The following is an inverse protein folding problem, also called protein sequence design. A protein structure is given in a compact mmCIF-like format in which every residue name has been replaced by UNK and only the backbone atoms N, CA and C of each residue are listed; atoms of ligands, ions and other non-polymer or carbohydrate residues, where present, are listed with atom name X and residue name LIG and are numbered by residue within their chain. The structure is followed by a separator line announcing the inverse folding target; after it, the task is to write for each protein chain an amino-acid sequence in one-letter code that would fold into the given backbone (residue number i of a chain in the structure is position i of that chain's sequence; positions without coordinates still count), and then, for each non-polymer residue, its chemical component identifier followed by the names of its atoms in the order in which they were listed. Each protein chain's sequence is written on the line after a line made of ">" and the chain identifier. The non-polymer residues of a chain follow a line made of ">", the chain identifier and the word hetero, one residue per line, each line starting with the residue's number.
data_IF_519769404838
#
_entry.id   IF_519769404838
#
_cell.length_a   1.000
_cell.length_b   1.000
_cell.length_c   1.000
_cell.angle_alpha   90.00
_cell.angle_beta   90.00
_cell.angle_gamma   90.00
#
_symmetry.space_group_name_H-M   'P 1'
#
loop_
_entity.id
_entity.type
_entity.pdbx_description
1 polymer ?
#
# COMPACT_ATOMS: atom_id res chain seq x y z
N UNK A 1 -9.24 14.18 7.70
CA UNK A 1 -10.88 13.98 7.78
C UNK A 1 -11.54 13.30 6.68
N UNK A 2 -11.33 13.05 5.35
CA UNK A 2 -12.12 12.47 4.82
C UNK A 2 -11.73 10.77 5.32
N UNK A 3 -10.89 10.68 5.63
CA UNK A 3 -11.02 8.95 6.39
C UNK A 3 -11.76 8.39 7.15
N UNK A 4 -12.14 9.36 7.96
CA UNK A 4 -13.11 8.67 8.98
C UNK A 4 -14.47 9.23 8.48
N UNK A 5 -14.86 10.07 7.38
CA UNK A 5 -16.00 10.09 6.82
C UNK A 5 -16.18 11.19 7.44
N UNK A 6 -16.01 12.61 8.22
CA UNK A 6 -16.49 13.53 8.72
C UNK A 6 -17.35 14.23 8.01
N UNK A 7 -18.81 14.51 8.28
CA UNK A 7 -19.45 15.89 7.65
C UNK A 7 -18.72 17.23 7.69
N UNK A 8 -18.83 18.03 6.81
CA UNK A 8 -18.17 19.65 6.87
C UNK A 8 -18.61 20.25 7.90
N UNK A 9 -20.06 19.89 9.05
CA UNK A 9 -20.03 20.30 9.87
C UNK A 9 -18.71 20.01 11.46
N UNK A 10 -18.93 18.65 11.06
CA UNK A 10 -17.75 17.71 12.09
C UNK A 10 -16.15 18.44 11.63
N UNK A 11 -15.82 18.41 10.56
CA UNK A 11 -14.38 18.92 10.13
C UNK A 11 -14.50 20.01 10.46
N UNK A 12 -15.17 21.00 10.32
CA UNK A 12 -15.27 22.31 11.11
C UNK A 12 -14.83 22.60 12.36
N UNK A 13 -15.57 21.52 13.57
CA UNK A 13 -15.38 21.52 14.76
C UNK A 13 -14.24 20.89 15.13
N UNK A 14 -13.91 20.27 14.29
CA UNK A 14 -12.39 19.57 14.20
C UNK A 14 -11.04 20.32 13.78
N UNK A 15 -11.00 21.28 12.87
CA UNK A 15 -10.65 22.70 12.44
C UNK A 15 -10.25 23.24 13.37
N UNK A 16 -11.63 24.02 14.52
CA UNK A 16 -11.61 24.64 15.23
C UNK A 16 -10.83 24.37 16.38
N UNK A 17 -10.68 23.12 17.04
CA UNK A 17 -10.34 22.24 18.21
C UNK A 17 -8.84 22.05 17.49
N UNK A 18 -8.35 22.06 16.60
CA UNK A 18 -6.94 21.94 16.19
C UNK A 18 -6.52 23.53 16.16
N UNK A 19 -7.28 24.53 16.17
CA UNK A 19 -6.58 26.14 15.42
C UNK A 19 -6.04 25.83 14.05
N UNK A 20 -6.46 25.03 13.04
CA UNK A 20 -6.42 24.60 11.88
C UNK A 20 -8.00 25.42 11.00
N UNK A 21 -7.46 26.29 9.74
CA UNK A 21 -8.45 27.40 8.99
C UNK A 21 -9.00 25.69 8.26
N UNK A 22 -10.71 26.20 8.13
CA UNK A 22 -11.50 25.45 7.84
C UNK A 22 -11.06 25.86 6.19
N UNK A 23 -10.65 26.79 5.64
CA UNK A 23 -10.35 27.15 4.17
C UNK A 23 -9.50 26.70 3.24
N UNK A 24 -8.65 26.18 4.51
CA UNK A 24 -7.48 25.13 4.01
C UNK A 24 -7.15 23.60 4.27
N UNK A 25 -8.73 23.19 4.64
CA UNK A 25 -8.84 21.78 4.81
C UNK A 25 -8.22 20.86 3.80
N UNK A 26 -8.45 21.56 1.84
CA UNK A 26 -8.21 20.46 1.57
C UNK A 26 -6.53 20.81 0.75
N UNK A 27 -6.14 21.93 1.26
CA UNK A 27 -4.69 22.32 1.07
C UNK A 27 -3.45 21.05 1.36
N UNK A 28 -2.70 20.62 0.78
CA UNK A 28 -1.81 19.72 0.44
C UNK A 28 -0.23 20.71 1.51
N UNK A 29 -0.50 20.10 2.55
CA UNK A 29 0.44 20.42 3.80
C UNK A 29 1.99 19.89 3.38
N UNK A 30 2.63 21.07 3.86
CA UNK A 30 4.05 20.29 3.90
C UNK A 30 4.64 19.27 5.00
N UNK A 31 5.86 18.69 5.16
CA UNK A 31 6.04 17.65 6.08
C UNK A 31 6.03 18.06 7.39
N UNK A 32 6.23 19.54 7.89
CA UNK A 32 6.17 20.10 9.33
C UNK A 32 5.26 20.31 9.41
N UNK A 33 4.07 21.11 8.57
CA UNK A 33 2.74 21.39 8.93
C UNK A 33 1.86 20.07 9.19
N UNK A 34 1.94 18.83 8.49
CA UNK A 34 1.26 17.35 8.84
C UNK A 34 1.68 16.94 9.84
N UNK A 35 3.25 16.68 10.09
CA UNK A 35 3.22 16.77 11.79
C UNK A 35 2.31 17.34 12.76
N UNK A 36 3.04 18.56 12.82
CA UNK A 36 2.08 19.60 14.03
C UNK A 36 0.68 19.73 14.10
N UNK A 37 -0.34 19.31 12.71
CA UNK A 37 -1.65 19.12 12.33
C UNK A 37 -2.05 17.74 13.39
N UNK A 38 -1.07 16.23 13.07
CA UNK A 38 -1.35 15.55 13.16
C UNK A 38 -1.20 15.13 14.90
N UNK A 39 0.06 16.06 15.60
CA UNK A 39 0.03 16.29 16.92
C UNK A 39 -1.30 16.94 17.43
N UNK A 40 -2.05 18.07 17.06
CA UNK A 40 -2.95 18.64 17.17
C UNK A 40 -4.40 17.35 17.01
N UNK A 41 -4.51 17.39 16.24
CA UNK A 41 -5.32 16.18 16.10
C UNK A 41 -5.44 14.64 17.18
N UNK A 42 -4.31 14.25 17.45
CA UNK A 42 -3.58 13.96 18.70
C UNK A 42 -4.02 13.80 20.08
N UNK A 43 -4.54 15.36 20.32
CA UNK A 43 -4.92 15.94 21.71
C UNK A 43 -6.17 16.20 21.48
N UNK A 44 -6.99 16.50 20.22
CA UNK A 44 -8.51 16.82 19.84
C UNK A 44 -9.13 16.35 20.78
N UNK A 45 -9.84 16.74 21.06
CA UNK A 45 -10.90 15.84 22.25
C UNK A 45 -12.60 15.92 21.00
N UNK A 46 -12.45 16.54 20.34
CA UNK A 46 -13.30 16.84 19.47
C UNK A 46 -13.07 15.77 18.53
N UNK A 47 -11.88 15.77 17.68
CA UNK A 47 -11.82 14.67 16.64
C UNK A 47 -11.79 13.09 17.33
N UNK A 48 -11.08 13.19 18.51
CA UNK A 48 -11.09 11.52 19.39
C UNK A 48 -12.83 11.34 19.90
N UNK A 49 -13.62 12.32 19.45
CA UNK A 49 -14.60 12.03 20.25
C UNK A 49 -15.39 11.22 18.81
N UNK A 50 -15.26 12.20 18.09
CA UNK A 50 -16.07 11.39 16.71
C UNK A 50 -15.25 10.41 15.97
N UNK A 51 -14.24 10.39 16.40
CA UNK A 51 -13.44 8.81 15.66
C UNK A 51 -13.98 7.30 16.25
N UNK A 52 -14.45 8.18 17.98
CA UNK A 52 -14.79 6.87 18.70
C UNK A 52 -15.97 6.43 18.61
N UNK A 53 -16.97 7.85 17.95
CA UNK A 53 -18.59 7.45 17.39
C UNK A 53 -19.08 6.56 16.41
N UNK A 54 -17.85 7.30 16.10
CA UNK A 54 -18.14 6.46 14.03
C UNK A 54 -17.66 4.86 14.11
N UNK A 55 -16.42 4.60 14.93
CA UNK A 55 -15.90 3.38 15.27
C UNK A 55 -16.86 2.29 16.10
N UNK A 56 -17.47 2.79 17.00
CA UNK A 56 -18.55 2.56 17.80
C UNK A 56 -19.77 2.27 16.67
N UNK A 57 -20.04 2.96 16.24
CA UNK A 57 -21.45 3.08 15.11
C UNK A 57 -21.13 2.00 13.93
N UNK A 58 -19.76 1.35 13.33
CA UNK A 58 -19.29 0.75 12.39
C UNK A 58 -18.96 -0.75 12.95
N UNK A 59 -18.41 -0.53 14.11
CA UNK A 59 -18.24 -2.14 15.27
C UNK A 59 -19.12 -3.17 14.79
N UNK A 60 -20.63 -3.24 15.06
CA UNK A 60 -21.36 -3.88 15.28
C UNK A 60 -21.03 -4.48 14.02
N UNK A 61 -21.88 -3.84 12.93
CA UNK A 61 -22.07 -4.43 11.25
C UNK A 61 -20.81 -4.75 10.87
N UNK A 62 -19.61 -4.43 10.92
CA UNK A 62 -17.89 -5.29 11.27
C UNK A 62 -17.62 -6.66 11.25
N UNK A 63 -18.07 -6.53 12.95
CA UNK A 63 -18.13 -7.80 13.34
C UNK A 63 -19.13 -8.97 13.39
N UNK A 64 -20.39 -8.65 12.76
CA UNK A 64 -21.29 -9.71 12.18
C UNK A 64 -21.07 -10.12 10.72
N UNK A 65 -20.40 -8.99 9.98
CA UNK A 65 -19.47 -9.59 8.60
C UNK A 65 -18.83 -10.57 8.84
N UNK A 66 -17.67 -10.48 9.72
CA UNK A 66 -16.31 -11.18 10.09
C UNK A 66 -17.16 -12.76 10.60
N UNK A 67 -17.89 -12.42 11.69
CA UNK A 67 -18.68 -13.73 12.55
C UNK A 67 -19.40 -14.42 11.20
N UNK A 68 -20.00 -14.06 9.99
CA UNK A 68 -20.25 -14.85 8.90
C UNK A 68 -19.51 -15.24 7.85
N UNK A 69 -18.26 -14.80 7.61
CA UNK A 69 -17.57 -14.68 6.79
C UNK A 69 -16.37 -16.29 7.39
N UNK A 70 -15.78 -15.53 8.45
CA UNK A 70 -14.89 -16.33 9.44
C UNK A 70 -15.09 -17.11 11.53
N UNK A 71 -15.35 -18.64 10.59
CA UNK A 71 -15.59 -19.39 11.73
C UNK A 71 -14.81 -19.35 13.00
N UNK A 72 -15.51 -18.50 14.13
CA UNK A 72 -14.36 -18.32 15.22
C UNK A 72 -13.78 -19.77 16.14
N UNK A 73 -14.65 -20.78 15.93
CA UNK A 73 -13.68 -21.80 16.45
C UNK A 73 -12.63 -23.05 15.35
N UNK A 74 -12.31 -21.86 13.92
CA UNK A 74 -10.84 -22.51 13.47
C UNK A 74 -9.95 -22.76 14.16
N UNK A 75 -9.34 -23.52 14.20
CA UNK A 75 -8.26 -23.44 15.49
C UNK A 75 -6.78 -22.90 14.84
N UNK A 76 -6.98 -22.11 12.95
CA UNK A 76 -6.27 -21.89 12.33
C UNK A 76 -7.18 -20.72 11.18
N UNK A 77 -5.97 -19.94 10.86
CA UNK A 77 -6.68 -18.82 9.84
C UNK A 77 -5.62 -18.55 9.21
N UNK A 78 -5.22 -18.26 8.10
CA UNK A 78 -4.44 -17.76 6.89
C UNK A 78 -5.12 -16.47 6.49
N UNK A 79 -4.00 -15.48 6.50
CA UNK A 79 -4.50 -14.11 5.58
C UNK A 79 -3.52 -13.90 4.52
N UNK A 80 -3.41 -13.74 3.36
CA UNK A 80 -2.72 -13.47 2.47
C UNK A 80 -3.19 -11.91 1.69
N UNK A 81 -1.72 -11.26 1.94
CA UNK A 81 -1.79 -9.70 1.50
C UNK A 81 -0.90 -9.54 0.39
N UNK A 82 -1.05 -8.51 0.05
CA UNK A 82 0.68 -8.02 -0.88
C UNK A 82 1.57 -6.90 0.10
N UNK A 83 1.17 -6.71 1.37
CA UNK A 83 2.39 -6.18 2.15
C UNK A 83 1.42 -4.57 2.67
N UNK A 84 2.30 -3.93 3.30
CA UNK A 84 3.58 -3.72 3.37
C UNK A 84 4.14 -3.78 5.07
N UNK A 85 3.23 -2.97 5.88
CA UNK A 85 3.67 -2.98 7.41
C UNK A 85 2.74 -4.37 8.40
N UNK A 86 1.77 -4.96 7.70
CA UNK A 86 1.03 -5.52 8.48
C UNK A 86 0.31 -5.56 9.01
N UNK A 87 -0.23 -4.13 9.19
CA UNK A 87 -1.16 -3.63 9.82
C UNK A 87 -2.87 -4.42 9.51
N UNK A 88 -3.20 -4.61 8.40
CA UNK A 88 -4.35 -5.24 8.50
C UNK A 88 -4.56 -6.85 9.27
N UNK A 89 -3.71 -7.22 9.18
CA UNK A 89 -3.59 -8.46 10.12
C UNK A 89 -3.98 -8.40 11.80
N UNK A 90 -2.76 -7.26 11.91
CA UNK A 90 -2.85 -6.31 13.38
C UNK A 90 -4.49 -6.16 13.41
N UNK A 91 -5.07 -5.26 12.89
CA UNK A 91 -6.35 -4.57 13.28
C UNK A 91 -7.53 -5.97 13.06
N UNK A 92 -7.48 -6.78 11.86
CA UNK A 92 -8.25 -8.23 12.21
C UNK A 92 -8.16 -8.83 13.12
N UNK A 93 -6.88 -9.02 13.48
CA UNK A 93 -6.28 -9.89 15.01
C UNK A 93 -7.00 -9.05 16.08
N UNK A 94 -7.23 -7.63 16.00
CA UNK A 94 -7.82 -7.80 17.60
C UNK A 94 -8.98 -7.77 17.42
N UNK A 95 -10.07 -7.54 16.42
CA UNK A 95 -11.42 -7.33 16.32
C UNK A 95 -12.07 -9.23 16.69
N UNK A 96 -10.89 -9.86 15.73
CA UNK A 96 -11.60 -11.63 16.37
C UNK A 96 -10.92 -12.05 16.96
N UNK A 97 -10.34 -11.59 18.15
CA UNK A 97 -9.68 -11.89 19.34
C UNK A 97 -10.91 -11.26 20.31
N UNK A 98 -11.60 -9.96 20.14
CA UNK A 98 -12.77 -9.48 20.64
C UNK A 98 -13.82 -9.90 20.47
N UNK A 99 -13.96 -10.43 19.65
CA UNK A 99 -15.60 -11.36 18.98
C UNK A 99 -15.63 -13.25 19.85
N UNK A 100 -13.82 -13.19 20.40
CA UNK A 100 -14.10 -14.85 21.03
C UNK A 100 -13.23 -15.62 19.98
N UNK A 101 -12.31 -15.58 18.98
CA UNK A 101 -11.40 -16.15 18.66
C UNK A 101 -10.21 -16.33 19.28
N UNK A 102 -10.09 -17.81 19.18
CA UNK A 102 -8.79 -18.01 19.95
C UNK A 102 -7.98 -18.91 19.68
N UNK A 103 -7.98 -18.90 17.67
CA UNK A 103 -7.28 -20.06 16.86
C UNK A 103 -5.83 -19.21 16.36
N UNK A 104 -4.74 -19.75 15.60
CA UNK A 104 -3.94 -18.94 15.47
C UNK A 104 -4.10 -18.14 14.16
N UNK A 105 -3.28 -17.01 14.27
CA UNK A 105 -3.55 -16.03 12.87
C UNK A 105 -2.14 -16.23 11.91
N UNK A 106 -1.83 -16.69 10.85
CA UNK A 106 -0.78 -16.79 10.40
C UNK A 106 -1.05 -16.11 9.24
N UNK A 107 0.10 -14.85 8.92
CA UNK A 107 -0.16 -14.17 7.59
C UNK A 107 0.77 -14.66 6.24
N UNK A 108 0.23 -14.29 4.94
CA UNK A 108 1.38 -14.45 3.64
C UNK A 108 1.36 -13.56 3.16
N UNK A 109 2.71 -12.60 3.00
CA UNK A 109 2.89 -11.56 2.75
C UNK A 109 3.76 -11.37 1.47
N UNK A 110 3.57 -10.62 0.03
CA UNK A 110 4.56 -10.86 -0.80
C UNK A 110 5.86 -9.76 -0.24
N UNK A 111 5.60 -8.74 0.75
CA UNK A 111 6.72 -8.87 1.06
C UNK A 111 6.64 -7.84 2.47
N UNK A 112 8.15 -7.63 3.25
CA UNK A 112 7.16 -6.43 4.41
C UNK A 112 8.08 -5.32 4.77
N UNK A 113 7.90 -4.33 4.89
CA UNK A 113 8.83 -3.38 5.21
C UNK A 113 9.67 -3.31 7.05
N UNK A 114 8.27 -3.67 7.63
CA UNK A 114 8.48 -3.77 8.99
C UNK A 114 8.16 -5.35 9.65
N UNK A 115 9.06 -5.68 10.22
CA UNK A 115 8.87 -6.80 11.82
C UNK A 115 7.17 -6.22 12.13
N UNK A 116 6.43 -7.07 12.52
CA UNK A 116 5.22 -7.45 13.47
C UNK A 116 6.33 -6.70 14.85
N UNK A 117 5.68 -6.33 15.89
CA UNK A 117 5.92 -5.35 16.90
C UNK A 117 5.56 -6.66 17.89
N UNK A 118 4.53 -7.18 17.86
CA UNK A 118 3.63 -7.72 19.01
C UNK A 118 2.83 -9.42 18.41
N UNK A 119 3.89 -10.36 19.42
CA UNK A 119 3.20 -11.50 18.99
C UNK A 119 2.44 -12.14 19.15
N UNK A 120 1.00 -11.75 19.68
CA UNK A 120 -0.22 -12.01 19.27
C UNK A 120 -0.63 -12.03 18.38
N UNK A 121 -0.32 -11.31 17.60
CA UNK A 121 -0.50 -10.98 16.42
C UNK A 121 -0.51 -12.19 15.30
N UNK A 122 0.01 -13.35 15.91
CA UNK A 122 -0.16 -14.44 15.18
C UNK A 122 1.82 -14.41 14.32
N UNK A 123 1.58 -15.41 13.10
CA UNK A 123 2.89 -15.24 12.38
C UNK A 123 2.59 -14.47 10.88
N UNK A 124 4.37 -13.74 10.91
CA UNK A 124 3.76 -12.53 9.21
C UNK A 124 5.40 -13.83 8.26
N UNK A 125 4.81 -14.24 7.16
CA UNK A 125 5.51 -14.99 6.36
C UNK A 125 5.91 -13.99 5.65
N UNK A 126 7.03 -13.39 4.87
CA UNK A 126 7.52 -12.74 4.25
C UNK A 126 8.12 -13.81 2.82
N UNK A 127 7.35 -13.46 1.13
CA UNK A 127 7.77 -14.14 0.19
C UNK A 127 9.07 -13.37 -0.65
N UNK A 128 8.91 -12.07 -0.88
CA UNK A 128 10.01 -11.46 -1.95
C UNK A 128 10.96 -10.78 -0.81
N UNK A 129 10.71 -10.35 -0.06
CA UNK A 129 11.64 -9.36 0.76
C UNK A 129 10.78 -9.18 2.18
N UNK A 130 11.70 -8.81 3.51
CA UNK A 130 11.29 -8.68 4.98
C UNK A 130 12.27 -7.39 5.23
N UNK A 131 11.96 -7.02 6.50
CA UNK A 131 13.48 -6.41 7.35
C UNK A 131 14.65 -6.56 6.95
N UNK A 132 14.86 -7.90 7.15
CA UNK A 132 16.29 -8.55 7.46
C UNK A 132 16.42 -9.35 6.22
N UNK A 133 15.74 -9.95 5.31
CA UNK A 133 16.15 -10.73 3.63
C UNK A 133 15.80 -9.60 2.71
N UNK A 134 16.85 -9.88 1.88
CA UNK A 134 16.54 -9.80 0.13
C UNK A 134 16.80 -7.68 0.14
N UNK A 135 17.61 -7.40 0.63
CA UNK A 135 17.90 -5.49 0.76
C UNK A 135 17.76 -5.56 -0.85
N UNK A 136 18.87 -6.45 -1.82
CA UNK A 136 18.66 -5.76 -3.13
C UNK A 136 17.38 -5.84 -3.81
N UNK A 137 16.49 -7.16 -3.55
CA UNK A 137 15.39 -7.17 -4.18
C UNK A 137 14.34 -6.00 -3.53
N UNK A 138 14.42 -5.26 -2.71
CA UNK A 138 13.71 -4.61 -1.74
C UNK A 138 14.08 -3.04 -2.58
N UNK A 139 15.12 -2.77 -2.87
CA UNK A 139 15.78 -1.85 -3.24
C UNK A 139 15.22 -1.75 -5.15
N UNK A 140 15.38 -2.79 -5.89
CA UNK A 140 14.70 -2.87 -6.82
C UNK A 140 13.00 -2.97 -6.89
N UNK A 141 12.39 -2.73 -5.85
CA UNK A 141 10.91 -3.07 -5.76
C UNK A 141 10.08 -2.00 -5.91
N UNK A 142 9.03 -1.70 -6.68
CA UNK A 142 7.87 -0.47 -6.81
C UNK A 142 6.93 -1.06 -6.39
N UNK A 143 6.21 -0.68 -4.77
CA UNK A 143 5.30 -0.79 -4.44
C UNK A 143 4.27 -0.11 -5.10
N UNK A 144 4.59 1.06 -5.42
CA UNK A 144 3.33 1.43 -6.34
C UNK A 144 2.58 0.88 -7.63
N UNK A 145 3.88 0.40 -8.24
CA UNK A 145 3.23 -0.38 -9.53
C UNK A 145 2.75 -1.62 -8.93
N UNK A 146 3.35 -2.27 -8.18
CA UNK A 146 2.76 -3.56 -7.81
C UNK A 146 1.18 -3.75 -6.95
N UNK A 147 0.83 -2.92 -6.40
CA UNK A 147 -0.30 -1.98 -6.24
C UNK A 147 -0.90 -2.13 -7.40
N UNK A 148 -0.74 -1.21 -8.74
CA UNK A 148 -1.78 -1.33 -9.99
C UNK A 148 -1.99 -2.25 -10.35
N UNK A 149 -0.99 -3.02 -9.90
CA UNK A 149 -1.13 -4.88 -10.61
C UNK A 149 -2.03 -5.38 -9.96
N UNK A 150 -1.81 -5.59 -8.98
CA UNK A 150 -3.10 -6.47 -7.73
C UNK A 150 -4.33 -5.32 -7.92
N UNK A 151 -4.46 -4.67 -8.19
CA UNK A 151 -6.00 -3.48 -8.42
C UNK A 151 -6.84 -4.28 -8.98
N UNK A 152 -8.48 -4.51 -7.88
CA UNK A 152 -9.37 -5.13 -8.01
C UNK A 152 -10.22 -4.40 -9.17
N UNK A 153 -10.96 -5.03 -9.79
CA UNK A 153 -12.17 -4.00 -10.63
C UNK A 153 -13.51 -3.69 -9.83
N UNK A 154 -13.38 -3.43 -8.41
CA UNK A 154 -14.40 -3.15 -7.70
C UNK A 154 -13.59 -2.30 -6.84
N UNK A 155 -15.12 -1.09 -6.22
CA UNK A 155 -13.96 0.10 -5.47
C UNK A 155 -13.93 -0.54 -4.09
N UNK A 156 -13.00 0.19 -3.18
CA UNK A 156 -12.47 -0.27 -2.00
C UNK A 156 -14.02 -0.25 -0.93
N UNK A 157 -13.82 -1.52 0.04
CA UNK A 157 -15.12 -1.14 0.74
C UNK A 157 -14.67 -0.49 2.17
N UNK A 158 -15.92 0.35 2.52
CA UNK A 158 -15.72 2.05 3.33
C UNK A 158 -16.68 1.19 4.85
N UNK A 159 -17.87 0.19 4.48
CA UNK A 159 -18.16 0.23 5.71
C UNK A 159 -19.01 -1.41 5.10
N UNK A 160 -19.58 -1.96 6.45
CA UNK A 160 -20.81 -3.03 6.48
C UNK A 160 -22.17 -2.70 6.52
N UNK A 161 -22.82 -3.47 6.01
CA UNK A 161 -24.50 -2.76 6.16
C UNK A 161 -25.12 -4.85 6.16
N UNK A 162 -26.43 -4.64 6.49
CA UNK A 162 -27.27 -6.01 6.31
C UNK A 162 -28.34 -5.29 5.11
N UNK A 163 -28.34 -6.60 4.40
CA UNK A 163 -29.10 -6.29 3.13
C UNK A 163 -29.58 -7.96 2.50
N UNK A 164 -30.33 -7.62 1.98
CA UNK A 164 -30.60 -9.50 1.56
C UNK A 164 -30.53 -10.40 2.78
N UNK A 165 -30.96 -10.39 3.83
CA UNK A 165 -30.38 -11.56 4.79
C UNK A 165 -29.42 -11.64 5.56
N UNK A 166 -28.17 -10.87 5.16
CA UNK A 166 -26.84 -11.07 4.98
C UNK A 166 -26.15 -9.67 5.12
N UNK A 167 -24.89 -9.41 5.97
CA UNK A 167 -23.89 -8.74 6.15
C UNK A 167 -23.22 -8.36 4.74
N UNK A 168 -23.30 -7.42 4.17
CA UNK A 168 -22.63 -7.18 2.92
C UNK A 168 -21.30 -6.29 3.20
N UNK A 169 -20.54 -6.14 2.18
CA UNK A 169 -19.55 -5.11 2.35
C UNK A 169 -20.23 -3.53 1.31
N UNK A 170 -20.59 -2.13 1.66
CA UNK A 170 -20.49 -1.31 0.81
C UNK A 170 -19.15 -1.01 0.44
N UNK A 171 -19.38 -0.98 -1.19
CA UNK A 171 -17.98 -0.36 -2.04
C UNK A 171 -18.01 0.89 -2.68
N UNK A 172 -16.90 1.30 -2.44
CA UNK A 172 -16.86 3.05 -3.04
C UNK A 172 -17.11 2.34 -5.02
N UNK A 173 -17.82 3.24 -5.48
CA UNK A 173 -18.28 3.17 -6.97
C UNK A 173 -16.70 3.38 -7.59
N UNK A 174 -16.66 1.83 -8.33
CA UNK A 174 -15.59 1.28 -9.14
C UNK A 174 -15.36 2.13 -10.74
N UNK A 175 -13.70 2.66 -10.36
CA UNK A 175 -13.62 3.26 -11.39
C UNK A 175 -13.87 2.38 -12.42
N UNK A 176 -14.25 3.02 -13.51
CA UNK A 176 -15.15 2.37 -14.80
C UNK A 176 -14.36 1.75 -15.90
N UNK A 177 -13.01 0.78 -15.42
CA UNK A 177 -11.88 0.27 -16.20
C UNK A 177 -12.34 -1.13 -16.65
N UNK A 178 -13.02 -1.56 -17.89
CA UNK A 178 -13.62 -2.72 -18.74
C UNK A 178 -11.91 -4.04 -18.42
N UNK A 179 -10.61 -2.64 -18.37
CA UNK A 179 -9.39 -3.44 -18.79
C UNK A 179 -9.46 -4.38 -17.11
N UNK A 180 -9.61 -3.88 -16.19
CA UNK A 180 -9.15 -4.32 -14.80
C UNK A 180 -9.70 -5.33 -14.91
N UNK A 181 -11.57 -5.92 -15.04
CA UNK A 181 -11.98 -6.98 -15.05
C UNK A 181 -11.34 -7.97 -16.43
N UNK A 182 -11.05 -8.01 -17.31
CA UNK A 182 -10.23 -8.50 -18.37
C UNK A 182 -9.20 -9.30 -17.22
N UNK A 183 -8.28 -8.72 -17.13
CA UNK A 183 -6.85 -8.29 -16.58
C UNK A 183 -7.57 -9.71 -15.35
N UNK A 184 -8.07 -9.13 -14.85
CA UNK A 184 -8.73 -10.52 -13.23
C UNK A 184 -8.67 -11.41 -13.78
N UNK A 185 -9.54 -11.85 -14.64
CA UNK A 185 -10.36 -12.98 -15.25
C UNK A 185 -8.88 -13.66 -15.95
N UNK A 186 -8.19 -13.27 -16.89
CA UNK A 186 -6.68 -13.73 -16.78
C UNK A 186 -5.67 -14.39 -16.14
N UNK A 187 -5.78 -13.48 -14.93
CA UNK A 187 -4.98 -13.97 -13.77
C UNK A 187 -5.39 -15.31 -13.14
N UNK A 188 -6.73 -15.36 -12.87
CA UNK A 188 -7.56 -16.28 -12.45
C UNK A 188 -7.82 -17.38 -13.20
N UNK A 189 -7.47 -17.02 -14.20
CA UNK A 189 -7.38 -18.49 -15.08
C UNK A 189 -6.18 -18.58 -15.22
N UNK A 190 -5.20 -17.97 -14.91
CA UNK A 190 -3.87 -18.48 -15.33
C UNK A 190 -3.52 -19.14 -13.77
N UNK A 191 -3.98 -18.46 -12.82
CA UNK A 191 -3.33 -19.60 -11.60
C UNK A 191 -4.33 -20.99 -11.68
N UNK A 192 -5.57 -20.50 -12.05
CA UNK A 192 -5.98 -22.09 -11.85
C UNK A 192 -5.59 -23.08 -12.92
N UNK A 193 -5.34 -22.49 -13.90
CA UNK A 193 -4.26 -23.64 -14.59
C UNK A 193 -2.98 -24.07 -14.10
N UNK A 194 -2.47 -23.57 -13.48
CA UNK A 194 -0.86 -23.28 -12.70
C UNK A 194 -1.24 -24.60 -11.35
N UNK A 195 -2.60 -24.41 -10.45
CA UNK A 195 -2.88 -25.21 -9.89
C UNK A 195 -2.86 -26.40 -10.03
N UNK A 196 -3.49 -26.42 -10.83
CA UNK A 196 -3.73 -27.83 -11.82
C UNK A 196 -2.60 -28.96 -12.12
N UNK A 197 -1.79 -28.36 -12.18
CA UNK A 197 -0.54 -29.36 -12.81
C UNK A 197 0.44 -28.71 -11.16
N UNK A 198 0.18 -27.98 -10.14
CA UNK A 198 1.32 -28.08 -9.14
C UNK A 198 1.07 -29.15 -8.43
N UNK A 199 2.33 -29.34 -7.59
CA UNK A 199 2.26 -30.60 -7.11
C UNK A 199 2.87 -30.33 -5.41
N UNK A 200 2.18 -29.84 -4.74
CA UNK A 200 2.84 -29.09 -3.15
C UNK A 200 3.42 -29.37 -2.69
N UNK A 201 3.56 -30.99 -2.81
CA UNK A 201 4.42 -31.57 -1.63
C UNK A 201 6.16 -31.73 -2.28
N UNK A 202 6.16 -31.30 -3.57
CA UNK A 202 7.57 -31.19 -4.55
C UNK A 202 7.70 -29.48 -4.69
N UNK A 203 6.88 -28.48 -3.82
CA UNK A 203 7.46 -27.56 -3.95
C UNK A 203 8.53 -26.74 -3.50
N UNK A 204 9.49 -26.27 -4.90
CA UNK A 204 10.81 -26.01 -4.53
C UNK A 204 10.84 -24.89 -4.38
N UNK A 205 10.46 -23.70 -2.93
CA UNK A 205 10.94 -22.59 -2.52
C UNK A 205 11.49 -21.98 -3.01
N UNK A 206 13.03 -22.46 -2.98
CA UNK A 206 14.12 -21.53 -3.64
C UNK A 206 14.19 -21.15 -5.09
N UNK A 207 13.56 -22.31 -5.91
CA UNK A 207 13.27 -22.10 -7.54
C UNK A 207 12.42 -21.24 -7.63
N UNK A 208 11.64 -21.20 -7.20
CA UNK A 208 10.15 -20.38 -7.30
C UNK A 208 10.35 -19.05 -6.77
N UNK A 209 11.18 -18.84 -5.93
CA UNK A 209 11.74 -17.37 -5.18
C UNK A 209 12.43 -16.98 -5.92
N UNK A 210 13.45 -17.41 -7.04
CA UNK A 210 14.15 -17.01 -8.27
C UNK A 210 13.25 -16.31 -9.28
N UNK A 211 12.58 -17.28 -9.29
CA UNK A 211 11.86 -16.98 -10.85
C UNK A 211 11.16 -15.37 -10.37
N UNK A 212 10.81 -15.79 -9.22
CA UNK A 212 9.73 -14.82 -9.01
C UNK A 212 10.44 -13.48 -8.88
N UNK A 213 11.93 -13.72 -8.53
CA UNK A 213 13.05 -12.44 -8.45
C UNK A 213 13.24 -12.00 -9.97
N UNK A 214 13.25 -12.93 -10.97
CA UNK A 214 13.57 -12.47 -12.59
C UNK A 214 12.54 -11.59 -12.36
N UNK A 215 11.57 -12.46 -12.56
CA UNK A 215 9.98 -11.43 -13.13
C UNK A 215 9.81 -10.12 -12.49
N UNK A 216 10.21 -10.25 -11.18
CA UNK A 216 9.77 -8.66 -10.42
C UNK A 216 11.28 -7.91 -11.03
N UNK A 217 12.23 -8.33 -11.08
CA UNK A 217 13.25 -6.92 -11.19
C UNK A 217 12.91 -6.60 -12.91
N UNK A 218 12.20 -7.52 -13.72
CA UNK A 218 12.30 -6.93 -15.04
C UNK A 218 10.70 -5.99 -15.41
N UNK A 219 9.81 -6.39 -14.97
CA UNK A 219 8.80 -5.48 -14.82
C UNK A 219 8.94 -4.26 -14.10
N UNK A 220 9.99 -4.13 -13.07
CA UNK A 220 10.07 -2.97 -11.96
C UNK A 220 11.16 -2.52 -12.29
N UNK A 221 12.48 -2.81 -13.08
CA UNK A 221 13.55 -2.25 -13.19
C UNK A 221 13.42 -1.70 -14.64
N UNK A 222 13.02 -2.94 -15.53
CA UNK A 222 13.47 -3.48 -16.97
C UNK A 222 12.23 -3.21 -17.83
N UNK A 223 11.25 -1.96 -17.53
CA UNK A 223 10.23 -2.24 -18.48
C UNK A 223 10.31 -1.45 -19.72
N UNK A 224 9.50 -2.13 -20.94
CA UNK A 224 9.40 -1.13 -22.34
C UNK A 224 8.48 -0.45 -22.14
N UNK A 225 8.92 0.39 -23.27
CA UNK A 225 8.41 1.85 -23.23
C UNK A 225 6.65 1.66 -23.22
N UNK A 226 6.46 0.87 -23.97
CA UNK A 226 4.50 0.25 -24.10
C UNK A 226 4.22 -0.18 -22.82
N UNK A 227 4.84 -1.04 -21.75
CA UNK A 227 4.62 -1.17 -20.94
C UNK A 227 4.58 -0.05 -19.59
N UNK A 228 5.94 1.17 -19.98
CA UNK A 228 5.61 1.85 -19.42
C UNK A 228 4.59 3.30 -19.30
N UNK A 229 4.27 3.14 -20.39
CA UNK A 229 2.95 4.03 -20.86
C UNK A 229 1.79 3.36 -20.44
N UNK A 230 1.62 1.55 -20.57
CA UNK A 230 0.44 1.30 -20.08
C UNK A 230 0.03 1.66 -18.57
N UNK A 231 1.50 0.94 -17.61
CA UNK A 231 1.19 1.24 -16.49
C UNK A 231 1.52 2.39 -15.57
N UNK A 232 2.24 2.85 -16.47
CA UNK A 232 2.06 4.91 -16.02
C UNK A 232 1.14 5.46 -16.35
N UNK A 233 -0.40 5.24 -17.27
CA UNK A 233 -1.10 5.82 -17.28
C UNK A 233 -2.43 5.36 -16.33
N UNK A 234 -2.43 3.89 -15.62
CA UNK A 234 -3.03 3.71 -15.02
C UNK A 234 -3.36 4.79 -13.93
N UNK A 235 -4.49 5.38 -13.55
CA UNK A 235 -4.59 6.02 -12.36
C UNK A 235 -4.23 5.62 -11.17
N UNK A 236 -3.20 6.22 -10.21
CA UNK A 236 -2.53 5.45 -9.15
C UNK A 236 -3.13 6.71 -8.11
N UNK A 237 -3.60 6.23 -6.63
CA UNK A 237 -3.42 7.23 -5.81
C UNK A 237 -2.67 6.40 -4.56
N UNK A 238 -1.89 7.86 -3.93
CA UNK A 238 -0.82 6.91 -2.56
C UNK A 238 -1.66 7.50 -1.54
N UNK A 239 -3.12 8.10 -1.56
CA UNK A 239 -3.41 8.77 -0.64
C UNK A 239 -4.62 7.20 -0.55
N UNK A 240 -4.69 6.93 1.06
CA UNK A 240 -6.15 5.83 0.99
C UNK A 240 -7.23 6.53 0.71
N UNK A 241 -7.84 7.78 0.51
CA UNK A 241 -9.11 8.74 0.29
C UNK A 241 -9.17 8.86 -1.34
N UNK A 242 -8.36 8.19 -2.15
CA UNK A 242 -8.22 8.38 -3.69
C UNK A 242 -8.42 8.98 -3.92
N UNK A 243 -8.25 10.72 -3.37
CA UNK A 243 -8.45 11.82 -3.54
C UNK A 243 -7.26 12.80 -4.61
N UNK A 244 -6.27 12.21 -4.65
CA UNK A 244 -5.22 12.89 -6.10
C UNK A 244 -5.01 11.58 -6.78
N UNK A 245 -5.28 11.61 -8.31
CA UNK A 245 -4.58 11.01 -9.35
C UNK A 245 -3.32 11.22 -9.69
N UNK A 246 -2.58 10.47 -9.53
CA UNK A 246 -1.20 10.47 -10.24
C UNK A 246 -0.63 9.53 -11.00
N UNK A 247 -0.08 9.96 -12.15
CA UNK A 247 0.54 8.74 -12.84
C UNK A 247 1.58 8.36 -12.71
N UNK A 248 1.79 6.95 -12.27
CA UNK A 248 2.77 6.23 -11.87
C UNK A 248 4.09 6.83 -12.76
N UNK A 249 4.11 6.80 -13.78
CA UNK A 249 5.71 7.10 -14.40
C UNK A 249 4.88 8.31 -15.94
N UNK A 250 5.65 9.45 -16.14
CA UNK A 250 5.28 10.19 -17.05
C UNK A 250 6.79 10.72 -17.49
N UNK A 251 6.87 10.95 -18.79
CA UNK A 251 8.31 11.39 -19.50
C UNK A 251 8.70 12.36 -19.21
N UNK A 252 8.48 12.92 -18.07
CA UNK A 252 8.59 14.69 -17.47
C UNK A 252 10.31 14.80 -16.81
N UNK A 253 11.13 15.31 -17.48
CA UNK A 253 12.48 15.58 -17.43
C UNK A 253 12.66 16.13 -15.99
N UNK A 254 12.07 16.94 -15.01
CA UNK A 254 12.20 17.64 -13.82
C UNK A 254 12.18 16.90 -13.18
N UNK A 255 11.26 16.11 -12.80
CA UNK A 255 10.81 14.35 -11.75
C UNK A 255 11.54 13.60 -12.24
N UNK A 256 12.35 13.30 -13.34
CA UNK A 256 13.74 12.75 -13.53
C UNK A 256 15.02 12.74 -12.77
N UNK A 257 15.32 14.26 -13.70
CA UNK A 257 16.14 14.82 -12.67
C UNK A 257 16.13 14.70 -11.25
N UNK A 258 14.98 15.25 -10.50
CA UNK A 258 14.75 15.06 -8.85
C UNK A 258 15.67 13.46 -8.14
N UNK A 259 15.60 12.68 -9.25
CA UNK A 259 15.72 11.26 -9.14
C UNK A 259 17.35 10.86 -9.09
N UNK A 260 18.26 11.74 -9.36
CA UNK A 260 19.75 12.02 -9.54
C UNK A 260 20.17 11.81 -7.87
N UNK A 261 21.46 11.06 -7.71
CA UNK A 261 20.99 10.70 -6.26
C UNK A 261 22.01 12.30 -5.66
N UNK A 262 22.59 13.02 -6.49
CA UNK A 262 23.35 14.10 -5.49
C UNK A 262 21.88 15.14 -5.22
N UNK A 263 20.75 15.06 -5.54
CA UNK A 263 19.75 15.69 -5.62
C UNK A 263 19.07 15.27 -4.62
N UNK A 264 19.01 13.76 -3.92
CA UNK A 264 18.16 13.20 -3.11
C UNK A 264 18.95 13.33 -1.70
N UNK A 265 20.59 13.61 -1.96
CA UNK A 265 21.27 13.57 -0.68
C UNK A 265 20.88 14.90 -0.33
N UNK A 266 21.21 15.92 -1.04
CA UNK A 266 20.95 17.69 -0.32
C UNK A 266 19.77 17.51 -0.17
N UNK A 267 18.21 16.58 -0.39
CA UNK A 267 17.54 16.71 0.06
C UNK A 267 17.41 16.32 1.17
N UNK A 268 17.99 15.02 1.91
CA UNK A 268 18.08 14.15 2.73
C UNK A 268 18.71 14.89 3.92
N UNK A 269 20.13 15.67 3.87
CA UNK A 269 20.49 16.62 4.80
C UNK A 269 19.88 17.88 5.06
N UNK A 270 18.88 18.17 4.15
CA UNK A 270 17.96 19.35 4.33
C UNK A 270 18.80 20.57 3.59
N UNK A 271 19.86 20.52 3.23
CA UNK A 271 20.79 21.37 2.70
C UNK A 271 19.75 22.29 1.22
N UNK A 272 18.59 21.47 0.98
CA UNK A 272 17.85 22.38 0.36
C UNK A 272 15.97 22.20 0.47
N UNK A 273 15.32 23.52 0.67
CA UNK A 273 14.34 23.88 1.57
C UNK A 273 13.10 23.09 0.11
N UNK A 274 13.61 22.74 -1.51
CA UNK A 274 12.70 22.72 -2.50
C UNK A 274 11.99 21.44 -1.75
N UNK A 275 10.80 21.01 -2.19
CA UNK A 275 10.22 19.65 -1.84
C UNK A 275 10.39 19.19 -3.59
N UNK A 276 10.88 18.11 -3.87
CA UNK A 276 11.22 17.65 -5.18
C UNK A 276 10.75 16.72 -5.50
N UNK A 277 9.33 16.81 -6.32
CA UNK A 277 8.97 15.32 -6.47
C UNK A 277 9.66 14.60 -7.17
N UNK A 278 9.05 12.97 -7.18
CA UNK A 278 9.77 11.86 -8.05
C UNK A 278 8.84 11.57 -8.77
N UNK A 279 8.54 10.57 -9.38
CA UNK A 279 8.00 9.55 -10.15
C UNK A 279 7.85 8.74 -9.10
N UNK A 280 6.09 8.62 -9.28
CA UNK A 280 5.81 7.22 -8.18
C UNK A 280 6.67 5.70 -8.26
N UNK A 281 6.72 5.42 -10.15
CA UNK A 281 8.11 4.33 -10.78
C UNK A 281 8.92 5.28 -11.68
N UNK A 282 9.99 5.25 -10.37
CA UNK A 282 11.13 5.63 -11.04
C UNK A 282 11.75 5.11 -12.85
N UNK A 283 11.54 3.50 -12.42
CA UNK A 283 12.20 3.18 -13.93
C UNK A 283 11.12 3.15 -15.19
N UNK A 284 9.47 3.31 -14.42
CA UNK A 284 8.57 3.28 -15.57
C UNK A 284 9.56 4.54 -16.63
N UNK A 285 9.55 5.95 -15.61
CA UNK A 285 9.63 7.06 -16.41
C UNK A 285 11.30 7.26 -16.74
N UNK A 286 11.68 5.99 -16.76
CA UNK A 286 13.42 5.78 -17.18
C UNK A 286 13.10 5.04 -18.77
N UNK A 287 11.95 4.48 -18.71
CA UNK A 287 11.73 4.09 -20.08
C UNK A 287 11.94 4.88 -21.14
N UNK A 288 11.37 6.00 -20.75
CA UNK A 288 10.69 7.13 -22.24
C UNK A 288 12.40 7.18 -22.77
N UNK A 289 13.34 7.38 -21.86
CA UNK A 289 14.88 7.94 -21.89
C UNK A 289 15.35 7.61 -23.67
N UNK A 290 16.34 7.69 -23.88
CA UNK A 290 17.50 7.39 -24.98
C UNK A 290 18.30 6.03 -24.39
N UNK A 291 18.76 5.00 -24.81
CA UNK A 291 19.19 3.88 -24.34
C UNK A 291 20.65 4.24 -23.68
N UNK A 292 21.37 5.21 -23.43
CA UNK A 292 22.31 5.15 -23.25
C UNK A 292 22.04 6.27 -21.69
N UNK A 293 21.26 6.88 -21.63
CA UNK A 293 20.67 7.67 -19.83
C UNK A 293 20.17 6.50 -19.62
N UNK A 294 19.01 5.74 -19.95
CA UNK A 294 18.38 4.93 -19.15
C UNK A 294 19.44 3.87 -18.21
N UNK A 295 20.55 3.88 -18.24
CA UNK A 295 21.99 3.18 -17.57
C UNK A 295 22.36 3.78 -16.57
N UNK A 296 22.53 5.18 -16.59
CA UNK A 296 22.85 6.38 -15.71
C UNK A 296 21.58 6.40 -14.97
N UNK A 297 20.52 6.74 -15.11
CA UNK A 297 19.28 7.06 -14.36
C UNK A 297 19.38 5.77 -13.80
N UNK A 298 19.24 4.85 -14.22
CA UNK A 298 18.92 3.26 -13.48
C UNK A 298 19.59 3.06 -12.14
N UNK A 299 20.70 3.02 -12.47
CA UNK A 299 22.07 3.29 -11.45
C UNK A 299 21.86 4.20 -10.25
N UNK A 300 21.65 5.43 -10.96
CA UNK A 300 21.31 7.19 -9.44
C UNK A 300 19.89 5.83 -8.90
N UNK A 301 18.65 5.64 -9.31
CA UNK A 301 17.79 4.95 -8.70
C UNK A 301 18.18 3.86 -8.02
N UNK A 302 18.72 3.21 -8.24
CA UNK A 302 19.47 2.00 -7.31
C UNK A 302 20.02 2.47 -6.50
N UNK A 303 20.97 2.49 -6.63
CA UNK A 303 22.41 3.06 -5.57
C UNK A 303 21.69 3.84 -4.30
N UNK A 304 20.74 5.14 -4.68
CA UNK A 304 19.62 5.89 -3.56
C UNK A 304 18.77 4.78 -2.58
N UNK A 305 18.10 3.84 -3.37
CA UNK A 305 17.54 2.76 -2.91
C UNK A 305 17.76 1.75 -2.03
N UNK A 306 19.29 1.38 -2.46
CA UNK A 306 20.52 0.48 -1.77
C UNK A 306 20.14 1.04 -0.13
N UNK A 307 20.64 2.46 -0.62
CA UNK A 307 21.67 3.16 0.12
C UNK A 307 20.36 3.43 1.51
N UNK A 308 19.18 3.52 1.12
CA UNK A 308 17.78 4.00 2.02
C UNK A 308 17.56 2.68 2.59
N UNK A 309 17.80 1.40 1.93
CA UNK A 309 17.40 0.37 2.36
C UNK A 309 18.06 0.00 3.53
N UNK A 310 19.70 -0.10 3.46
CA UNK A 310 20.74 -0.21 4.27
C UNK A 310 20.51 0.99 5.85
N UNK A 311 20.56 2.10 5.60
CA UNK A 311 19.89 3.11 6.50
C UNK A 311 19.16 2.39 7.09
N UNK A 312 17.75 1.93 6.78
CA UNK A 312 16.48 1.70 7.29
C UNK A 312 16.66 0.24 8.50
N UNK A 313 17.60 -0.69 7.58
CA UNK A 313 17.77 -1.88 8.93
C UNK A 313 18.50 -1.80 9.59
N UNK A 314 19.55 -0.14 9.52
CA UNK A 314 19.96 -0.01 10.60
C UNK A 314 19.32 -0.12 11.85
N UNK A 315 18.56 1.15 11.35
CA UNK A 315 17.29 1.52 12.76
C UNK A 315 16.13 1.08 13.14
N UNK A 316 15.69 -0.33 12.46
CA UNK A 316 14.66 -1.24 12.60
C UNK A 316 15.56 -2.10 13.48
#
# INVERSE_FOLDING_TARGET
>A
MKQINLTDEESKIVCSDCEFSWKEKDRVLGKKEFQELSKRLKNSSAYKELVMKKSKEAYQTTSEYLRQEIPLDSPKIAIVDSGWLGSMQFFLSQLLHSMGFQGEIEGFYFGLYKSPSDPQNGKYNAWYFDTNTNIRGKAEFCNNLFECLLSAPHGMTTKYSYRDNKFMPVLEPAQNYSSFFYREKKLLQYTRNRLETTIFQFFQENEQKSETQKLIKRYMMYPTKQEAKYYGDLRFSADITESSISSLASPDKELLQNCLISRRILSFFKISKKNRPIPYWPYGAIAFLPEWKKWWYRKNVYWWEWMRCQIMSKNS
#
